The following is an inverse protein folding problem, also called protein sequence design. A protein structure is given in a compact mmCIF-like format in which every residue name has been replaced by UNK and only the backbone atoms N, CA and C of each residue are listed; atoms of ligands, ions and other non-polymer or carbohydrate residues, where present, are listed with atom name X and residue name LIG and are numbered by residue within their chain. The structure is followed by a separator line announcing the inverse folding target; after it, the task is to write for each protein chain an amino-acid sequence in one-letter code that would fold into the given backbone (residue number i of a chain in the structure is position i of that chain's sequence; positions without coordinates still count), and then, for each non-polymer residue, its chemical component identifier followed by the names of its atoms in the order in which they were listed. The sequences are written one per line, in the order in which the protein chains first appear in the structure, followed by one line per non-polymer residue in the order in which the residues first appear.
data_IF_805665861469
#
_entry.id   IF_805665861469
#
_cell.length_a   1.000
_cell.length_b   1.000
_cell.length_c   1.000
_cell.angle_alpha   90.00
_cell.angle_beta   90.00
_cell.angle_gamma   90.00
#
_symmetry.space_group_name_H-M   'P 1'
#
loop_
_entity.id
_entity.type
_entity.pdbx_description
1 polymer ?
#
# COMPACT_ATOMS: atom_id res chain seq x y z
N UNK A 1 15.04 -23.93 -6.36
CA UNK A 1 14.37 -25.05 -6.80
C UNK A 1 12.96 -24.78 -6.55
N UNK A 2 11.89 -25.59 -6.46
CA UNK A 2 10.62 -25.48 -5.84
C UNK A 2 9.52 -24.53 -6.79
N UNK A 3 9.99 -23.96 -8.02
CA UNK A 3 9.26 -22.94 -8.54
C UNK A 3 8.19 -23.69 -9.42
N UNK A 4 7.08 -23.09 -9.20
CA UNK A 4 5.93 -22.94 -9.91
C UNK A 4 5.75 -21.78 -11.02
N UNK A 5 5.69 -22.46 -12.18
CA UNK A 5 5.12 -21.24 -13.46
C UNK A 5 4.37 -21.42 -14.27
N UNK A 6 2.65 -20.57 -14.21
CA UNK A 6 2.12 -21.35 -14.97
C UNK A 6 1.23 -20.00 -16.22
N UNK A 7 2.01 -19.81 -17.48
CA UNK A 7 1.20 -18.63 -18.16
C UNK A 7 3.03 -17.99 -19.23
N UNK A 8 2.55 -17.25 -19.87
CA UNK A 8 2.97 -16.89 -20.91
C UNK A 8 4.55 -16.14 -20.15
N UNK A 9 5.43 -16.63 -20.83
CA UNK A 9 6.46 -15.81 -20.01
C UNK A 9 6.44 -15.74 -18.53
N UNK A 10 5.83 -16.43 -17.78
CA UNK A 10 6.22 -16.75 -16.00
C UNK A 10 7.13 -16.78 -15.75
N UNK A 11 7.78 -16.16 -15.01
CA UNK A 11 8.94 -16.56 -14.00
C UNK A 11 10.23 -17.05 -15.50
N UNK A 12 10.27 -16.11 -16.47
CA UNK A 12 10.88 -16.11 -17.59
C UNK A 12 12.67 -16.13 -17.29
N UNK A 13 12.69 -15.07 -16.38
CA UNK A 13 14.15 -14.51 -16.53
C UNK A 13 14.44 -15.00 -15.00
N UNK A 14 14.11 -16.26 -14.48
CA UNK A 14 14.62 -16.38 -13.01
C UNK A 14 15.57 -17.32 -13.58
N UNK A 15 17.02 -17.38 -12.46
CA UNK A 15 17.85 -17.61 -12.38
C UNK A 15 18.15 -18.87 -11.18
N UNK A 16 18.61 -18.09 -10.07
CA UNK A 16 18.38 -18.83 -8.94
C UNK A 16 17.70 -18.64 -7.38
N UNK A 17 16.52 -17.74 -8.03
CA UNK A 17 15.73 -17.35 -6.75
C UNK A 17 14.82 -19.17 -6.61
N UNK A 18 14.23 -19.62 -5.40
CA UNK A 18 13.44 -20.62 -5.10
C UNK A 18 12.49 -19.86 -4.91
N UNK A 19 11.46 -21.36 -4.41
CA UNK A 19 10.23 -21.01 -4.10
C UNK A 19 8.98 -20.17 -4.13
N UNK A 20 9.24 -19.54 -5.84
CA UNK A 20 8.32 -18.81 -6.44
C UNK A 20 7.15 -19.55 -6.28
N UNK A 21 5.88 -18.57 -6.99
CA UNK A 21 4.86 -19.06 -7.55
C UNK A 21 4.47 -17.84 -8.44
N UNK A 22 4.50 -18.00 -9.40
CA UNK A 22 3.84 -17.45 -11.01
C UNK A 22 2.50 -18.11 -11.62
N UNK A 23 1.83 -17.15 -11.34
CA UNK A 23 0.18 -18.01 -12.14
C UNK A 23 0.18 -16.63 -12.94
N UNK A 24 0.30 -16.39 -14.08
CA UNK A 24 -0.65 -15.46 -14.79
C UNK A 24 0.48 -15.12 -16.45
N UNK A 25 0.23 -14.69 -16.82
CA UNK A 25 0.47 -14.15 -18.45
C UNK A 25 2.19 -13.10 -17.45
N UNK A 26 3.64 -12.63 -17.87
CA UNK A 26 4.15 -11.99 -17.32
C UNK A 26 4.17 -11.62 -15.54
N UNK A 27 3.88 -13.02 -14.92
CA UNK A 27 3.81 -13.28 -13.58
C UNK A 27 5.50 -13.16 -13.25
N UNK A 28 6.13 -12.66 -12.37
CA UNK A 28 7.65 -12.74 -12.00
C UNK A 28 8.56 -12.74 -13.21
N UNK A 29 7.96 -11.63 -14.24
CA UNK A 29 8.41 -11.55 -15.77
C UNK A 29 10.07 -11.26 -15.39
N UNK A 30 10.96 -10.70 -14.69
CA UNK A 30 12.07 -9.98 -14.47
C UNK A 30 12.47 -10.62 -13.08
N UNK A 31 12.03 -11.54 -12.56
CA UNK A 31 12.70 -12.37 -11.23
C UNK A 31 13.66 -12.69 -11.77
N UNK A 32 14.98 -12.72 -11.16
CA UNK A 32 16.12 -13.19 -11.20
C UNK A 32 17.31 -14.08 -10.13
N UNK A 33 16.69 -13.29 -8.95
CA UNK A 33 17.22 -14.05 -7.45
C UNK A 33 16.12 -14.33 -6.27
N UNK A 34 15.40 -13.37 -6.90
CA UNK A 34 14.11 -13.16 -5.97
C UNK A 34 13.57 -14.64 -4.93
N UNK A 35 13.50 -14.47 -3.97
CA UNK A 35 12.63 -16.12 -3.90
C UNK A 35 11.27 -15.83 -2.68
N UNK A 36 10.82 -16.75 -2.52
CA UNK A 36 9.06 -16.83 -2.06
C UNK A 36 8.24 -16.11 -2.11
N UNK A 37 7.96 -15.77 -3.55
CA UNK A 37 7.18 -14.98 -3.95
C UNK A 37 5.92 -15.74 -4.63
N UNK A 38 4.83 -15.09 -4.36
CA UNK A 38 3.61 -15.36 -4.78
C UNK A 38 3.51 -14.58 -5.72
N UNK A 39 2.75 -14.36 -7.06
CA UNK A 39 2.72 -13.61 -8.17
C UNK A 39 1.32 -14.21 -8.50
N UNK A 40 -0.11 -13.73 -8.52
CA UNK A 40 -1.26 -14.44 -9.31
C UNK A 40 -1.76 -13.53 -10.17
N UNK A 41 -1.71 -13.05 -11.50
CA UNK A 41 -2.49 -12.15 -12.01
C UNK A 41 -1.67 -11.93 -13.57
N UNK A 42 -1.90 -11.21 -14.27
CA UNK A 42 -1.10 -10.71 -15.51
C UNK A 42 -0.42 -9.59 -14.85
N UNK A 43 0.71 -9.60 -15.40
CA UNK A 43 1.88 -8.53 -15.06
C UNK A 43 2.07 -8.56 -13.27
N UNK A 44 2.13 -9.63 -12.74
CA UNK A 44 1.97 -9.24 -11.39
C UNK A 44 3.34 -9.77 -10.46
N UNK A 45 4.18 -8.72 -10.04
CA UNK A 45 5.56 -8.74 -9.64
C UNK A 45 6.41 -8.99 -10.94
N UNK A 46 5.96 -7.85 -12.12
CA UNK A 46 6.49 -7.89 -13.26
C UNK A 46 8.12 -7.44 -13.53
N UNK A 47 8.26 -6.66 -12.38
CA UNK A 47 9.28 -5.70 -12.65
C UNK A 47 10.36 -6.10 -11.23
N UNK A 48 9.78 -7.63 -10.64
CA UNK A 48 10.51 -8.14 -9.77
C UNK A 48 11.90 -8.10 -9.99
N UNK A 49 12.99 -8.20 -9.37
CA UNK A 49 14.19 -8.22 -9.86
C UNK A 49 15.05 -9.43 -9.01
N UNK A 50 15.31 -8.51 -7.04
CA UNK A 50 15.66 -9.83 -6.16
C UNK A 50 14.70 -9.29 -5.04
N UNK A 51 13.69 -9.12 -4.80
CA UNK A 51 13.03 -8.85 -4.04
C UNK A 51 12.70 -9.99 -3.36
N UNK A 52 12.28 -10.31 -2.48
CA UNK A 52 11.40 -11.76 -1.48
C UNK A 52 10.82 -11.73 -0.73
N UNK A 53 9.78 -12.86 -0.64
CA UNK A 53 8.81 -12.65 0.41
C UNK A 53 7.40 -12.13 0.29
N UNK A 54 7.36 -11.82 -0.96
CA UNK A 54 6.59 -10.61 -1.47
C UNK A 54 5.15 -11.52 -1.56
N UNK A 55 3.71 -10.97 -1.45
CA UNK A 55 2.68 -11.81 -1.79
C UNK A 55 1.56 -10.82 -2.79
N UNK A 56 1.82 -11.37 -4.29
CA UNK A 56 0.93 -10.61 -4.85
C UNK A 56 -0.32 -11.29 -5.85
N UNK A 57 -0.81 -10.26 -5.41
CA UNK A 57 -2.76 -11.20 -5.87
C UNK A 57 -3.72 -9.99 -6.91
N UNK A 58 -3.87 -10.22 -8.26
CA UNK A 58 -4.23 -9.51 -9.26
C UNK A 58 -4.08 -9.03 -10.41
N UNK A 59 -3.93 -7.99 -11.05
CA UNK A 59 -3.69 -7.58 -12.50
C UNK A 59 -3.21 -6.54 -12.14
N UNK A 60 -1.71 -6.65 -12.33
CA UNK A 60 -0.66 -5.11 -11.91
C UNK A 60 -0.17 -5.10 -10.14
N UNK A 61 -0.53 -5.71 -9.81
CA UNK A 61 -0.49 -6.45 -8.48
C UNK A 61 1.40 -5.58 -7.88
N UNK A 62 1.72 -4.97 -7.25
CA UNK A 62 2.97 -4.95 -7.10
C UNK A 62 4.15 -4.91 -8.31
N UNK A 63 3.81 -4.08 -9.57
CA UNK A 63 4.21 -4.49 -10.81
C UNK A 63 5.12 -4.21 -10.68
N UNK A 64 5.96 -2.50 -10.02
CA UNK A 64 7.10 -1.71 -10.77
C UNK A 64 8.50 -2.09 -9.49
N UNK A 65 7.53 -3.58 -8.21
CA UNK A 65 8.63 -3.60 -7.30
C UNK A 65 9.82 -4.60 -8.02
N UNK A 66 11.05 -4.30 -7.93
CA UNK A 66 12.33 -4.23 -8.19
C UNK A 66 12.98 -5.90 -7.10
N UNK A 67 13.62 -4.42 -5.63
CA UNK A 67 14.37 -5.25 -4.58
C UNK A 67 13.36 -5.08 -3.26
N UNK A 68 12.38 -4.60 -3.42
CA UNK A 68 11.69 -4.68 -2.12
C UNK A 68 10.96 -5.87 -1.92
N UNK A 69 10.49 -6.56 -0.37
CA UNK A 69 10.55 -7.88 0.20
C UNK A 69 9.48 -7.36 1.04
N UNK A 70 9.17 -8.58 1.76
CA UNK A 70 7.83 -8.53 2.39
C UNK A 70 6.34 -8.08 2.81
N UNK A 71 6.05 -7.60 1.12
CA UNK A 71 4.99 -6.99 0.90
C UNK A 71 3.98 -7.62 0.50
N UNK A 72 2.84 -7.39 0.66
CA UNK A 72 1.34 -7.85 0.47
C UNK A 72 0.45 -7.30 -0.08
N UNK A 73 0.11 -7.67 -1.57
CA UNK A 73 -0.43 -6.53 -2.28
C UNK A 73 -1.77 -7.47 -2.81
N UNK A 74 -2.93 -7.11 -2.72
CA UNK A 74 -4.23 -8.09 -3.17
C UNK A 74 -5.16 -6.56 -3.84
N UNK A 75 -5.19 -7.45 -5.13
CA UNK A 75 -5.89 -6.27 -5.80
C UNK A 75 -5.35 -5.26 -7.26
N UNK A 76 -6.35 -5.37 -8.10
CA UNK A 76 -6.42 -4.54 -8.82
C UNK A 76 -5.18 -3.48 -9.02
N UNK A 77 -3.87 -2.96 -9.21
CA UNK A 77 -3.30 -2.11 -9.03
C UNK A 77 -2.65 -1.86 -7.33
N UNK A 78 -2.69 -2.79 -7.01
CA UNK A 78 -2.31 -2.57 -5.36
C UNK A 78 -0.59 -2.14 -5.23
N UNK A 79 -0.32 -1.45 -4.99
CA UNK A 79 1.50 -1.15 -4.63
C UNK A 79 1.85 -0.81 -6.24
N UNK A 80 1.00 -0.40 -7.07
CA UNK A 80 1.48 -0.48 -8.84
C UNK A 80 2.79 0.09 -8.97
N UNK A 81 3.53 1.04 -8.31
CA UNK A 81 4.51 1.76 -8.25
C UNK A 81 5.76 1.48 -7.01
N UNK A 82 5.39 0.97 -6.86
CA UNK A 82 6.13 0.45 -5.23
C UNK A 82 7.65 -0.25 -5.81
N UNK A 83 8.74 0.60 -5.50
CA UNK A 83 9.70 0.35 -6.04
C UNK A 83 10.72 -0.34 -4.93
N UNK A 84 10.99 0.38 -3.89
CA UNK A 84 12.06 0.03 -2.78
C UNK A 84 11.51 0.13 -1.14
N UNK A 85 9.99 0.65 -1.57
CA UNK A 85 8.90 0.65 -0.18
C UNK A 85 8.60 -0.97 0.54
N UNK A 86 9.36 -1.47 1.54
CA UNK A 86 9.29 -2.70 2.28
C UNK A 86 8.12 -2.80 3.16
N UNK A 87 7.59 -4.24 3.30
CA UNK A 87 6.49 -4.48 4.59
C UNK A 87 5.55 -3.52 4.23
N UNK A 88 4.61 -3.36 3.27
CA UNK A 88 3.34 -3.01 3.38
C UNK A 88 2.39 -4.25 2.80
N UNK A 89 1.42 -3.56 3.12
CA UNK A 89 0.24 -4.28 3.22
C UNK A 89 -1.29 -3.32 2.30
N UNK A 90 -1.50 -4.12 1.35
CA UNK A 90 -2.11 -2.93 0.24
C UNK A 90 -3.26 -3.97 0.38
N UNK A 91 -4.72 -3.79 0.36
CA UNK A 91 -5.36 -5.19 0.01
C UNK A 91 -6.42 -4.25 -0.75
N UNK A 92 -7.33 -4.30 -2.01
CA UNK A 92 -8.25 -3.29 -2.09
C UNK A 92 -7.40 -2.76 -3.65
N UNK A 93 -8.32 -1.98 -4.75
CA UNK A 93 -8.10 -2.04 -5.82
C UNK A 93 -7.27 -0.63 -5.42
N UNK A 94 -6.30 -0.45 -6.27
CA UNK A 94 -5.31 0.83 -6.33
C UNK A 94 -4.96 1.78 -4.72
N UNK A 95 -5.18 0.66 -3.60
CA UNK A 95 -4.71 0.50 -1.84
C UNK A 95 -2.84 0.91 -2.64
N UNK A 96 -2.25 1.93 -1.74
CA UNK A 96 -0.92 2.60 -1.70
C UNK A 96 -0.63 2.48 -3.36
N UNK A 97 -1.20 3.16 -4.24
CA UNK A 97 -1.35 2.72 -5.72
C UNK A 97 0.28 3.92 -6.37
N UNK A 98 -0.19 4.69 -5.55
CA UNK A 98 1.65 5.83 -6.08
C UNK A 98 2.69 5.52 -5.44
N UNK A 99 2.58 4.81 -4.10
CA UNK A 99 3.68 4.23 -3.23
C UNK A 99 4.85 4.22 -4.21
N UNK A 100 5.96 4.48 -4.18
CA UNK A 100 6.97 4.06 -4.14
C UNK A 100 8.29 3.71 -3.13
N UNK A 101 8.50 4.24 -2.50
CA UNK A 101 9.64 4.38 -1.23
C UNK A 101 8.90 4.05 -0.01
N UNK A 102 7.87 4.25 0.71
CA UNK A 102 7.26 4.65 1.90
C UNK A 102 6.93 2.97 2.74
N UNK A 103 7.44 2.85 3.53
CA UNK A 103 7.84 1.17 4.00
C UNK A 103 6.76 1.56 4.95
N UNK A 104 6.27 -0.09 5.12
CA UNK A 104 5.21 -0.23 6.66
C UNK A 104 3.84 0.19 6.62
N UNK A 105 3.31 0.96 5.30
CA UNK A 105 2.35 0.82 5.61
C UNK A 105 1.36 -0.21 5.64
N UNK A 106 0.29 0.12 6.06
CA UNK A 106 -1.25 -0.61 5.87
C UNK A 106 -2.50 -0.09 5.21
N UNK A 107 -2.72 -0.20 3.97
CA UNK A 107 -3.65 0.08 3.31
C UNK A 107 -4.69 -1.00 3.23
N UNK A 108 -5.99 -0.89 3.44
CA UNK A 108 -7.22 -1.79 3.42
C UNK A 108 -8.05 -1.25 2.84
N UNK A 109 -8.76 -1.52 1.43
CA UNK A 109 -9.62 -0.83 1.21
C UNK A 109 -9.53 -0.14 -0.12
N UNK A 110 -10.68 0.32 -0.73
CA UNK A 110 -10.53 1.18 -2.18
C UNK A 110 -10.05 2.08 -2.40
N UNK A 111 -8.72 2.66 -3.18
CA UNK A 111 -8.33 3.57 -3.17
C UNK A 111 -7.70 4.37 -1.73
N UNK A 112 -7.53 3.10 -0.38
CA UNK A 112 -7.18 3.52 0.38
C UNK A 112 -5.30 4.10 0.49
N UNK A 113 -4.75 5.49 1.26
CA UNK A 113 -3.71 5.57 0.97
C UNK A 113 -3.25 5.54 -0.73
N UNK A 114 -4.11 5.78 -1.83
CA UNK A 114 -3.55 5.47 -2.89
C UNK A 114 -2.43 6.44 -3.22
N UNK A 115 -2.19 8.18 -2.43
CA UNK A 115 -1.54 8.98 -3.45
C UNK A 115 -0.25 9.25 -2.21
N UNK A 116 -0.16 8.23 -1.70
CA UNK A 116 0.97 8.15 -0.62
C UNK A 116 2.48 7.67 -1.89
N UNK A 117 3.64 8.62 -1.53
CA UNK A 117 4.64 8.35 -2.63
C UNK A 117 5.58 7.63 -1.20
N UNK A 118 5.97 8.58 -0.45
CA UNK A 118 7.38 8.20 0.80
C UNK A 118 6.52 8.30 2.34
N UNK A 119 5.75 8.47 2.75
CA UNK A 119 4.85 8.71 3.72
C UNK A 119 5.31 6.72 4.05
N UNK A 120 5.52 6.75 5.44
CA UNK A 120 5.74 5.32 6.27
C UNK A 120 5.22 5.20 7.05
N UNK A 121 4.44 3.95 7.55
CA UNK A 121 4.14 3.86 9.01
C UNK A 121 2.93 4.06 9.01
N UNK A 122 2.15 4.42 8.25
CA UNK A 122 0.88 4.75 8.24
C UNK A 122 0.03 3.31 8.38
N UNK A 123 -1.41 3.50 8.69
CA UNK A 123 -2.69 2.77 9.05
C UNK A 123 -3.66 3.40 7.85
N UNK A 124 -4.35 2.60 7.34
CA UNK A 124 -5.18 3.62 6.64
C UNK A 124 -6.29 2.22 5.97
N UNK A 125 -7.40 2.09 6.76
CA UNK A 125 -8.27 1.30 6.88
C UNK A 125 -10.24 1.13 6.47
N UNK A 126 -10.54 1.49 5.38
CA UNK A 126 -12.07 1.96 4.73
C UNK A 126 -11.77 2.61 3.36
N UNK A 127 -12.70 2.83 2.73
CA UNK A 127 -12.95 3.27 1.46
C UNK A 127 -12.35 4.68 1.27
N UNK A 128 -11.37 5.27 0.46
CA UNK A 128 -10.85 6.76 -0.05
C UNK A 128 -10.37 7.02 1.85
N UNK A 129 -9.81 6.55 2.38
CA UNK A 129 -9.49 6.56 3.76
C UNK A 129 -7.78 7.49 3.13
N UNK A 130 -7.33 8.38 4.02
CA UNK A 130 -5.87 8.84 3.91
C UNK A 130 -5.25 9.48 2.17
N UNK A 131 -6.46 9.48 1.21
CA UNK A 131 -6.26 9.14 -0.16
C UNK A 131 -5.51 10.72 -0.48
N UNK A 132 -5.30 11.60 0.28
CA UNK A 132 -4.29 12.32 -0.39
C UNK A 132 -3.22 12.39 0.19
N UNK A 133 -2.70 11.75 1.12
CA UNK A 133 -1.59 11.68 2.06
C UNK A 133 -0.61 11.07 1.00
N UNK A 134 0.31 11.99 0.77
CA UNK A 134 1.65 12.11 0.11
C UNK A 134 3.19 11.83 0.69
N UNK A 135 3.19 12.34 1.64
CA UNK A 135 4.58 12.02 2.37
C UNK A 135 4.78 11.84 3.99
N UNK A 136 3.24 11.86 4.73
CA UNK A 136 3.25 12.48 6.36
C UNK A 136 3.07 10.26 6.21
N UNK A 137 4.01 10.73 7.57
CA UNK A 137 3.84 9.42 8.04
C UNK A 137 3.48 9.62 9.55
N UNK A 138 3.02 7.93 10.32
CA UNK A 138 2.48 7.72 11.70
C UNK A 138 1.02 7.77 12.05
N UNK A 139 0.29 8.13 10.87
CA UNK A 139 -1.14 8.38 11.16
C UNK A 139 -2.04 6.60 10.96
N UNK A 140 -3.17 7.44 11.99
CA UNK A 140 -4.07 5.81 11.99
C UNK A 140 -5.24 6.16 11.48
N UNK A 141 -5.85 5.97 10.61
CA UNK A 141 -7.03 5.88 9.96
C UNK A 141 -7.76 5.14 9.83
N UNK A 142 -9.07 4.68 10.56
CA UNK A 142 -10.22 3.75 10.23
C UNK A 142 -11.46 4.29 10.21
N UNK A 143 -12.16 3.96 8.63
CA UNK A 143 -13.27 4.88 8.36
C UNK A 143 -13.35 4.83 7.13
N UNK A 144 -14.76 5.06 6.33
CA UNK A 144 -14.71 5.90 4.99
C UNK A 144 -14.10 7.20 5.36
N UNK A 145 -13.45 7.78 4.22
CA UNK A 145 -13.10 9.19 4.41
C UNK A 145 -12.66 9.80 5.35
N UNK A 146 -12.15 8.90 6.14
CA UNK A 146 -11.55 9.33 7.15
C UNK A 146 -9.60 10.06 6.59
N UNK A 147 -9.13 10.77 7.63
CA UNK A 147 -8.34 11.77 7.24
C UNK A 147 -7.75 11.63 5.61
N UNK A 148 -9.55 12.38 4.94
CA UNK A 148 -9.42 11.71 3.64
C UNK A 148 -8.23 13.17 2.95
N UNK A 149 -8.20 14.31 3.36
CA UNK A 149 -7.74 15.47 3.01
C UNK A 149 -6.29 15.59 3.54
N UNK A 150 -6.00 14.89 4.02
CA UNK A 150 -4.69 15.10 4.76
C UNK A 150 -3.38 15.20 3.91
N UNK A 151 -2.22 15.40 3.64
CA UNK A 151 -1.32 15.86 3.07
C UNK A 151 -0.17 15.79 3.54
N UNK A 152 0.28 16.28 4.56
CA UNK A 152 1.89 16.39 5.19
C UNK A 152 1.52 16.24 6.92
N UNK A 153 0.13 16.30 7.04
CA UNK A 153 0.09 16.36 9.11
C UNK A 153 0.31 14.45 9.17
N UNK A 154 1.09 14.96 10.52
CA UNK A 154 1.73 13.62 10.82
C UNK A 154 1.16 13.31 12.32
N UNK A 155 1.29 11.96 12.80
CA UNK A 155 1.34 11.35 14.11
C UNK A 155 -0.38 11.83 14.89
N UNK A 156 -1.42 11.11 13.87
CA UNK A 156 -2.76 11.45 14.13
C UNK A 156 -3.47 10.32 14.14
N UNK A 157 -4.23 9.89 14.76
CA UNK A 157 -5.85 9.14 15.03
C UNK A 157 -6.79 9.58 14.80
N UNK A 158 -7.32 9.02 13.99
CA UNK A 158 -8.89 9.35 13.22
C UNK A 158 -9.83 7.49 13.08
N UNK A 159 -10.49 7.83 14.07
CA UNK A 159 -11.08 6.70 14.06
C UNK A 159 -12.64 6.80 13.85
N UNK A 160 -13.36 6.53 12.83
CA UNK A 160 -15.18 6.59 12.47
C UNK A 160 -14.96 7.23 10.67
N UNK A 161 -16.06 7.10 10.21
CA UNK A 161 -16.53 7.84 8.93
C UNK A 161 -16.42 8.83 9.18
N UNK A 162 -15.48 9.54 8.07
CA UNK A 162 -15.34 11.39 7.73
C UNK A 162 -14.25 11.76 8.98
N UNK A 163 -13.81 11.01 9.98
CA UNK A 163 -13.17 11.67 11.43
C UNK A 163 -12.14 12.20 10.78
N UNK A 164 -11.99 13.38 11.24
CA UNK A 164 -10.65 14.20 10.97
C UNK A 164 -10.52 14.64 9.41
N UNK A 165 -11.41 14.65 8.51
CA UNK A 165 -11.65 14.72 6.74
C UNK A 165 -11.06 15.65 6.34
N UNK A 166 -11.28 16.95 6.62
CA UNK A 166 -10.81 18.00 6.25
C UNK A 166 -9.12 18.76 6.88
N UNK A 167 -8.57 17.43 7.64
CA UNK A 167 -7.36 17.78 8.00
C UNK A 167 -6.71 17.77 6.78
N UNK A 168 -5.38 18.90 6.75
CA UNK A 168 -4.62 18.89 5.90
C UNK A 168 -2.90 18.72 6.14
N UNK A 169 -2.60 19.52 7.09
CA UNK A 169 -1.38 19.58 7.74
C UNK A 169 -1.06 19.27 9.29
N UNK A 170 -2.55 19.37 10.10
CA UNK A 170 -1.86 19.20 11.31
C UNK A 170 -1.65 18.00 11.93
N UNK A 171 -0.85 18.17 12.92
CA UNK A 171 -0.31 16.98 13.50
C UNK A 171 -0.45 16.81 15.10
N UNK A 172 -0.06 15.28 15.83
CA UNK A 172 -0.95 14.98 16.96
C UNK A 172 -2.12 15.23 17.20
N UNK A 173 -3.35 14.74 16.67
CA UNK A 173 -5.08 15.66 16.67
C UNK A 173 -5.01 13.71 17.24
N UNK A 174 -6.17 13.48 17.93
CA UNK A 174 -6.86 12.56 18.05
C UNK A 174 -8.80 12.43 17.70
N UNK A 175 -9.16 11.86 16.79
CA UNK A 175 -10.44 12.42 16.35
C UNK A 175 -11.37 10.93 16.50
N UNK A 176 -12.04 11.24 17.20
CA UNK A 176 -12.70 9.22 17.50
C UNK A 176 -13.92 9.52 17.49
N UNK A 177 -14.87 8.92 16.42
CA UNK A 177 -16.46 9.18 16.23
C UNK A 177 -17.02 9.25 14.59
N UNK A 178 -17.45 9.29 14.29
CA UNK A 178 -17.83 9.47 12.91
C UNK A 178 -18.21 11.42 12.88
N UNK A 179 -17.57 11.80 11.90
CA UNK A 179 -17.33 13.47 11.76
C UNK A 179 -16.87 13.92 12.96
N UNK A 180 -15.65 13.28 13.75
CA UNK A 180 -15.10 13.84 14.63
C UNK A 180 -14.40 14.58 14.28
N UNK A 181 -14.14 16.38 14.62
CA UNK A 181 -12.73 16.88 14.09
C UNK A 181 -12.90 17.06 12.47
N UNK A 182 -14.09 16.92 11.88
CA UNK A 182 -14.45 17.27 10.84
C UNK A 182 -13.78 18.31 9.92
N UNK A 183 -13.86 19.33 10.37
CA UNK A 183 -13.74 20.73 10.49
C UNK A 183 -12.22 21.41 10.57
N UNK A 184 -11.60 20.57 10.92
CA UNK A 184 -9.94 20.56 11.52
C UNK A 184 -9.04 20.58 10.10
N UNK A 185 -8.50 21.74 10.30
CA UNK A 185 -8.06 21.89 8.86
C UNK A 185 -6.43 21.77 9.35
N UNK A 186 -6.00 22.89 10.43
CA UNK A 186 -4.57 22.85 10.76
C UNK A 186 -4.07 22.93 12.10
N UNK A 187 -5.10 22.97 13.19
CA UNK A 187 -5.06 22.39 14.16
C UNK A 187 -4.92 21.39 15.05
N UNK A 188 -3.42 21.59 15.50
CA UNK A 188 -2.34 20.51 16.01
C UNK A 188 -2.50 20.13 17.48
N UNK A 189 -2.88 18.95 18.11
CA UNK A 189 -2.62 18.66 19.28
C UNK A 189 -4.29 18.51 19.86
N UNK A 190 -5.24 18.70 18.97
CA UNK A 190 -6.47 18.34 19.26
C UNK A 190 -7.32 17.29 19.60
N UNK A 191 -7.72 16.66 20.32
CA UNK A 191 -8.43 15.29 20.63
C UNK A 191 -9.97 15.60 21.07
N UNK A 192 -10.82 14.77 20.42
CA UNK A 192 -12.36 15.10 20.47
C UNK A 192 -13.05 13.52 20.15
N UNK A 193 -14.15 13.00 21.23
CA UNK A 193 -14.60 11.89 21.36
C UNK A 193 -15.83 11.53 21.21
N UNK A 194 -16.46 11.51 20.04
CA UNK A 194 -18.13 11.33 20.12
C UNK A 194 -18.73 12.12 18.50
#
# INVERSE_FOLDING_TARGET
DGNNAIGYSALSANTTGASNNAMGQQALLANTTGANNTAIGHVTLGDNTTGGSNVAVGFLALNANTTASNNTAVGKSALLVNTTGAGGVAVGTSALGANTTGSNNTAVGFLSLDANTTGGTNVAVGDNTLTANTTASHNTAVGSNAMAANTTGTDNVAVGSAALDANTTAEGVTAIGRLSLSTNTTGAGNTAVG
#
